data_IF_555078188403
#
_entry.id   IF_555078188403
#
_cell.length_a   1.000
_cell.length_b   1.000
_cell.length_c   1.000
_cell.angle_alpha   90.00
_cell.angle_beta   90.00
_cell.angle_gamma   90.00
#
_symmetry.space_group_name_H-M   'P 1'
#
loop_
_entity.id
_entity.type
_entity.pdbx_description
1 polymer ?
#
# COMPACT_ATOMS: atom_id res chain seq x y z
N UNK A 1 -4.04 -2.62 -0.43
CA UNK A 1 -2.65 -2.03 -0.81
C UNK A 1 -2.39 -0.69 -1.95
N UNK A 2 -2.57 -1.21 -3.22
CA UNK A 2 -2.37 -0.67 -4.04
C UNK A 2 -3.34 0.70 -4.50
N UNK A 3 -4.88 0.06 -3.91
CA UNK A 3 -5.86 1.15 -4.00
C UNK A 3 -5.51 2.31 -2.73
N UNK A 4 -5.13 2.02 -1.66
CA UNK A 4 -4.16 3.27 -0.29
C UNK A 4 -3.63 3.88 -1.26
N UNK A 5 -2.67 3.61 -1.97
CA UNK A 5 -1.14 4.43 -2.25
C UNK A 5 -2.08 5.09 -3.88
N UNK A 6 -3.19 4.81 -4.34
CA UNK A 6 -3.82 5.30 -5.78
C UNK A 6 -4.60 6.56 -4.60
N UNK A 7 -5.13 6.44 -3.80
CA UNK A 7 -6.18 7.49 -3.54
C UNK A 7 -5.06 8.58 -2.74
N UNK A 8 -4.18 7.59 -2.00
CA UNK A 8 -3.18 9.23 -1.49
C UNK A 8 -2.18 9.90 -2.37
N UNK A 9 -1.84 9.57 -3.41
CA UNK A 9 -0.91 10.02 -4.48
C UNK A 9 -1.42 10.50 -5.70
N UNK A 10 -3.04 9.90 -6.41
CA UNK A 10 -3.65 10.29 -7.29
C UNK A 10 -2.52 9.11 -8.58
N UNK A 11 -1.84 8.28 -8.52
CA UNK A 11 -0.83 8.17 -9.58
C UNK A 11 -1.08 7.48 -10.73
N UNK A 12 -0.99 7.65 -11.68
CA UNK A 12 -1.83 6.68 -12.91
C UNK A 12 -1.58 5.14 -12.80
N UNK A 13 -0.05 5.36 -12.27
CA UNK A 13 0.41 3.57 -11.91
C UNK A 13 0.65 3.66 -10.76
N UNK A 14 -0.36 3.56 -9.83
CA UNK A 14 0.57 2.77 -8.21
C UNK A 14 0.75 1.62 -7.64
N UNK A 15 1.04 0.44 -8.64
CA UNK A 15 1.93 -0.16 -8.82
C UNK A 15 3.49 0.07 -8.71
N UNK A 16 3.63 0.60 -9.57
CA UNK A 16 4.92 1.22 -10.11
C UNK A 16 5.37 2.26 -8.77
N UNK A 17 4.14 2.74 -8.83
CA UNK A 17 4.43 3.88 -7.58
C UNK A 17 5.14 3.13 -5.79
N UNK A 18 4.23 2.03 -5.71
CA UNK A 18 4.41 1.34 -4.16
C UNK A 18 6.33 0.54 -4.98
N UNK A 19 6.38 0.16 -5.99
CA UNK A 19 7.72 -0.36 -6.33
C UNK A 19 8.77 0.39 -6.02
N UNK A 20 8.64 1.80 -6.18
CA UNK A 20 9.30 3.12 -6.19
C UNK A 20 9.33 3.73 -4.43
N UNK A 21 8.55 3.41 -3.78
CA UNK A 21 8.13 3.83 -2.25
C UNK A 21 8.98 3.05 -1.35
N UNK A 22 8.97 1.25 -1.93
CA UNK A 22 10.14 0.32 -0.95
C UNK A 22 10.95 0.30 -1.32
N UNK A 23 11.63 0.91 -2.93
CA UNK A 23 12.81 0.98 -2.80
C UNK A 23 13.45 2.62 -2.17
N UNK A 24 12.48 3.66 -1.92
CA UNK A 24 13.01 4.66 -1.29
C UNK A 24 12.94 4.31 0.67
N UNK A 25 12.61 3.55 0.80
CA UNK A 25 12.61 3.53 2.04
C UNK A 25 12.50 1.79 2.87
N UNK A 26 14.00 1.18 2.79
CA UNK A 26 14.51 0.19 2.96
C UNK A 26 13.76 -0.61 4.41
N UNK A 27 13.25 0.22 5.64
CA UNK A 27 12.78 -0.34 6.46
C UNK A 27 11.34 -1.02 6.13
N UNK A 28 10.70 0.22 5.95
CA UNK A 28 9.24 -0.58 4.83
C UNK A 28 9.35 -1.61 4.26
N UNK A 29 10.56 -1.52 3.35
CA UNK A 29 10.62 -2.56 2.11
C UNK A 29 11.33 -4.19 3.07
N UNK A 30 11.53 -4.19 4.14
CA UNK A 30 12.14 -5.05 4.98
C UNK A 30 11.09 -6.11 5.38
N UNK A 31 9.86 -5.05 6.37
CA UNK A 31 8.82 -5.51 7.11
C UNK A 31 7.67 -5.28 6.20
N UNK A 32 7.40 -5.36 4.46
CA UNK A 32 6.79 -5.40 3.93
C UNK A 32 5.38 -6.23 3.69
N UNK A 33 6.52 -7.79 3.70
CA UNK A 33 5.16 -8.84 4.28
C UNK A 33 4.61 -9.25 5.09
N UNK A 34 5.04 -8.04 6.04
CA UNK A 34 4.62 -8.52 7.74
C UNK A 34 2.98 -7.53 7.59
N UNK A 35 3.53 -6.14 6.98
CA UNK A 35 2.38 -4.90 6.93
C UNK A 35 1.51 -4.96 5.91
N UNK A 36 1.71 -5.29 5.07
CA UNK A 36 0.91 -5.99 3.66
C UNK A 36 0.68 -7.22 3.29
N UNK A 37 -0.33 -7.84 4.53
CA UNK A 37 -0.16 -9.25 4.22
C UNK A 37 -1.24 -9.78 3.80
N UNK A 38 -1.43 -11.01 2.41
CA UNK A 38 -2.24 -10.98 1.45
C UNK A 38 -3.21 -11.89 2.23
N UNK A 39 -4.53 -11.48 2.02
CA UNK A 39 -5.88 -11.89 3.30
C UNK A 39 -6.79 -12.03 2.09
N UNK A 40 -7.39 -13.63 1.45
CA UNK A 40 -8.29 -14.02 1.04
C UNK A 40 -9.60 -13.23 1.42
N UNK A 41 -9.85 -12.25 0.09
CA UNK A 41 -11.06 -11.32 0.16
C UNK A 41 -11.77 -12.03 -1.43
N UNK A 42 -13.07 -11.70 -1.13
CA UNK A 42 -14.61 -12.54 -1.97
C UNK A 42 -13.98 -10.99 -3.30
N UNK A 43 -13.89 -11.45 -4.21
CA UNK A 43 -14.05 -10.72 -5.43
C UNK A 43 -15.61 -10.55 -6.01
N UNK A 44 -15.26 -9.58 -6.29
CA UNK A 44 -17.02 -9.41 -7.46
C UNK A 44 -17.53 -10.35 -8.17
N UNK A 45 -16.56 -11.44 -8.58
CA UNK A 45 -17.04 -12.15 -9.53
C UNK A 45 -17.28 -13.63 -8.53
N UNK A 46 -17.46 -13.62 -7.33
CA UNK A 46 -17.69 -14.74 -6.08
C UNK A 46 -16.24 -15.04 -6.21
N UNK A 47 -15.16 -15.70 -6.77
CA UNK A 47 -13.96 -15.53 -6.50
C UNK A 47 -13.34 -15.19 -5.69
N UNK A 48 -12.77 -16.13 -4.66
CA UNK A 48 -11.85 -15.97 -3.38
C UNK A 48 -9.96 -15.32 -4.09
N UNK A 49 -9.53 -14.12 -3.71
CA UNK A 49 -8.35 -13.53 -4.46
C UNK A 49 -7.69 -13.15 -3.50
N UNK A 50 -6.07 -13.48 -3.01
CA UNK A 50 -5.58 -12.84 -2.02
C UNK A 50 -5.11 -11.03 -2.75
N UNK A 51 -5.51 -10.54 -1.38
CA UNK A 51 -5.33 -9.15 -1.91
C UNK A 51 -4.54 -8.60 -0.59
N UNK A 52 -3.69 -8.06 -1.20
CA UNK A 52 -2.56 -7.25 0.11
C UNK A 52 -3.40 -5.94 0.72
N UNK A 53 -3.61 -6.55 2.15
CA UNK A 53 -4.24 -5.71 2.96
C UNK A 53 -3.27 -5.42 4.57
N UNK A 54 -3.64 -4.31 4.83
CA UNK A 54 -2.93 -3.78 6.35
C UNK A 54 -3.57 -3.21 6.90
N UNK A 55 -3.56 -3.59 8.31
CA UNK A 55 -4.04 -3.05 8.99
C UNK A 55 -3.72 -1.20 9.66
N UNK A 56 -4.70 -0.92 10.58
CA UNK A 56 -4.52 0.33 10.77
C UNK A 56 -3.37 1.07 11.07
N UNK A 57 -2.65 0.35 11.33
CA UNK A 57 -0.70 0.56 12.08
C UNK A 57 -0.01 0.73 10.58
N UNK A 58 -0.24 -0.38 9.72
CA UNK A 58 0.28 -0.84 8.29
C UNK A 58 -0.26 0.24 7.75
N UNK A 59 -1.28 1.33 7.44
CA UNK A 59 -1.91 2.17 6.65
C UNK A 59 -1.22 3.50 7.33
N UNK A 60 -0.90 3.61 8.22
CA UNK A 60 0.11 4.74 8.78
C UNK A 60 1.46 5.03 8.58
N UNK A 61 2.03 3.44 8.50
CA UNK A 61 3.23 3.52 7.81
C UNK A 61 3.25 4.11 6.51
N UNK A 62 2.53 3.57 5.93
CA UNK A 62 2.28 4.01 4.48
C UNK A 62 2.34 5.26 3.95
N UNK A 63 1.59 5.70 4.81
CA UNK A 63 0.83 7.04 4.81
C UNK A 63 2.61 7.99 5.07
N UNK A 64 3.03 7.46 5.73
CA UNK A 64 4.25 8.07 6.14
C UNK A 64 5.32 7.96 5.39
N UNK A 65 5.43 7.18 4.64
CA UNK A 65 6.54 6.92 3.10
C UNK A 65 6.03 7.65 2.23
N UNK A 66 5.04 8.18 1.83
CA UNK A 66 4.20 9.02 0.94
C UNK A 66 4.57 10.10 1.15
N UNK A 67 6.02 11.04 0.25
CA UNK A 67 6.43 12.31 0.05
C UNK A 67 5.06 13.06 -0.84
N UNK A 68 4.03 13.11 -0.39
CA UNK A 68 2.90 13.74 -1.05
C UNK A 68 2.89 15.20 -0.01
N UNK A 69 2.75 16.79 -1.33
CA UNK A 69 2.43 17.59 -1.05
C UNK A 69 0.64 17.98 -0.59
N UNK A 70 -0.04 16.99 -0.51
CA UNK A 70 -1.38 16.53 0.09
C UNK A 70 -1.34 16.13 1.34
N UNK A 71 -0.43 16.23 2.02
CA UNK A 71 -0.21 15.88 3.43
C UNK A 71 0.66 16.37 4.28
N UNK A 72 0.29 17.72 4.34
CA UNK A 72 1.20 18.71 4.86
C UNK A 72 -0.34 19.33 6.03
N UNK A 73 0.15 18.02 7.34
CA UNK A 73 -0.80 18.95 8.21
C UNK A 73 -0.28 20.05 8.78
#
# INVERSE_FOLDING_TARGET
MVDVVQALTDSLDPKQYVKKMRSRDPELNAKWGTICTPVPMLGKDGKKRNVQAADLQGIFRIIQSVPSPKLSL
#
